data_IF_637005241354
#
_entry.id   IF_637005241354
#
_cell.length_a   1.000
_cell.length_b   1.000
_cell.length_c   1.000
_cell.angle_alpha   90.00
_cell.angle_beta   90.00
_cell.angle_gamma   90.00
#
_symmetry.space_group_name_H-M   'P 1'
#
loop_
_entity.id
_entity.type
_entity.pdbx_description
1 polymer ?
#
# COMPACT_ATOMS: atom_id res chain seq x y z
N UNK A 1 1.04 21.05 15.80
CA UNK A 1 0.33 20.95 14.63
C UNK A 1 0.08 19.26 14.82
N UNK A 2 -1.05 18.88 14.98
CA UNK A 2 -1.24 17.57 14.70
C UNK A 2 -0.86 16.71 13.46
N UNK A 3 -0.70 17.04 12.47
CA UNK A 3 -0.56 17.00 11.23
C UNK A 3 1.32 16.18 11.54
N UNK A 4 1.97 17.63 12.20
CA UNK A 4 2.80 17.15 12.79
C UNK A 4 3.57 15.99 13.41
N UNK A 5 2.54 15.76 14.25
CA UNK A 5 2.63 15.03 15.26
C UNK A 5 2.29 13.18 15.03
N UNK A 6 1.73 13.33 13.92
CA UNK A 6 0.97 11.91 13.10
C UNK A 6 2.18 11.97 12.44
N UNK A 7 3.27 12.32 11.18
CA UNK A 7 3.84 12.29 10.35
C UNK A 7 5.03 12.09 11.28
N UNK A 8 5.57 12.30 12.50
CA UNK A 8 6.51 11.74 13.16
C UNK A 8 6.14 10.65 13.89
N UNK A 9 5.37 10.44 14.56
CA UNK A 9 4.53 8.58 15.01
C UNK A 9 4.96 7.72 14.05
N UNK A 10 4.65 7.98 12.75
CA UNK A 10 4.70 7.41 11.57
C UNK A 10 6.16 6.60 11.20
N UNK A 11 6.83 8.05 11.37
CA UNK A 11 8.21 7.94 10.72
C UNK A 11 9.13 7.04 11.78
N UNK A 12 8.79 7.24 13.09
CA UNK A 12 8.96 6.41 14.41
C UNK A 12 8.41 4.95 14.57
N UNK A 13 7.28 4.44 14.04
CA UNK A 13 7.06 3.26 13.90
C UNK A 13 8.02 2.69 12.37
N UNK A 14 7.83 3.17 11.62
CA UNK A 14 8.39 3.03 10.38
C UNK A 14 10.33 2.36 10.55
N UNK A 15 10.35 3.36 11.32
CA UNK A 15 11.94 2.95 11.62
C UNK A 15 12.26 1.66 12.92
N UNK A 16 11.50 1.75 13.87
CA UNK A 16 11.17 0.60 14.36
C UNK A 16 11.19 -0.66 13.97
N UNK A 17 10.09 -1.09 13.09
CA UNK A 17 9.84 -2.29 12.92
C UNK A 17 10.67 -2.36 11.52
N UNK A 18 11.63 -1.66 10.99
CA UNK A 18 12.67 -2.10 9.75
C UNK A 18 13.56 -3.15 10.11
N UNK A 19 13.71 -3.54 11.58
CA UNK A 19 14.73 -4.38 11.70
C UNK A 19 13.87 -5.95 11.77
N UNK A 20 12.43 -5.75 11.28
CA UNK A 20 11.68 -7.03 11.28
C UNK A 20 11.54 -7.20 9.94
N UNK A 21 11.79 -6.37 9.16
CA UNK A 21 10.82 -6.51 7.75
C UNK A 21 10.87 -7.42 6.52
N UNK A 22 12.60 -7.22 6.56
CA UNK A 22 13.12 -8.66 5.78
C UNK A 22 12.71 -9.81 6.23
N UNK A 23 12.80 -10.61 7.17
CA UNK A 23 12.51 -11.87 8.08
C UNK A 23 11.05 -11.94 8.00
N UNK A 24 9.87 -11.01 8.31
CA UNK A 24 8.72 -11.00 7.86
C UNK A 24 8.01 -10.66 6.45
N UNK A 25 8.44 -10.08 5.71
CA UNK A 25 8.59 -10.42 4.50
C UNK A 25 8.94 -11.84 3.70
N UNK A 26 9.67 -12.14 3.96
CA UNK A 26 9.95 -13.58 3.81
C UNK A 26 9.22 -14.90 3.81
N UNK A 27 8.92 -14.63 5.44
CA UNK A 27 8.10 -15.50 6.04
C UNK A 27 6.60 -15.28 5.59
N UNK A 28 6.26 -14.28 5.19
CA UNK A 28 4.70 -14.30 4.70
C UNK A 28 4.91 -14.34 3.26
N UNK A 29 5.67 -14.58 2.02
CA UNK A 29 6.13 -14.56 0.93
C UNK A 29 5.97 -16.56 1.01
N UNK A 30 7.10 -16.97 1.66
CA UNK A 30 7.32 -18.40 1.31
C UNK A 30 5.74 -18.61 1.70
N UNK A 31 5.32 -18.63 2.82
CA UNK A 31 4.05 -19.41 3.13
C UNK A 31 2.74 -19.01 1.43
N UNK A 32 2.83 -17.75 0.78
CA UNK A 32 1.87 -17.20 -0.10
C UNK A 32 2.47 -18.08 -1.46
N UNK A 33 3.83 -18.72 -1.41
CA UNK A 33 4.37 -19.30 -2.71
C UNK A 33 3.99 -20.80 -2.02
N UNK A 34 3.89 -21.56 -1.19
CA UNK A 34 3.33 -23.12 -0.89
C UNK A 34 2.31 -22.92 -0.82
N UNK A 35 1.33 -21.74 -1.10
CA UNK A 35 -0.24 -21.92 -1.30
C UNK A 35 -0.41 -22.22 -2.74
N UNK A 36 0.47 -21.19 -3.12
CA UNK A 36 0.20 -21.42 -4.90
C UNK A 36 0.65 -22.19 -5.14
N UNK A 37 1.87 -22.95 -4.69
CA UNK A 37 2.07 -24.48 -5.25
C UNK A 37 1.05 -25.77 -4.36
N UNK A 38 0.84 -25.45 -3.73
CA UNK A 38 0.02 -26.29 -3.35
C UNK A 38 -1.42 -26.20 -4.13
N UNK A 39 -1.88 -24.90 -4.49
CA UNK A 39 -3.11 -25.16 -5.65
C UNK A 39 -2.88 -26.02 -7.09
N UNK A 40 -1.52 -25.17 -7.46
CA UNK A 40 -1.16 -26.38 -8.81
C UNK A 40 -0.81 -26.95 -9.21
N UNK A 41 -0.92 -28.59 -7.69
CA UNK A 41 -0.76 -29.52 -7.82
C UNK A 41 -1.90 -30.04 -7.94
N UNK A 42 -3.01 -28.85 -7.85
CA UNK A 42 -4.03 -29.93 -8.07
C UNK A 42 -4.97 -28.98 -9.10
N UNK A 43 -4.47 -27.91 -9.75
CA UNK A 43 -5.26 -26.86 -10.83
C UNK A 43 -3.95 -26.52 -11.81
N UNK A 44 -4.90 -26.38 -13.15
CA UNK A 44 -3.69 -25.87 -14.18
C UNK A 44 -3.17 -24.07 -13.63
N UNK A 45 -3.87 -23.74 -13.20
CA UNK A 45 -3.51 -22.00 -12.56
C UNK A 45 -3.84 -21.90 -11.32
N UNK A 46 -3.47 -21.36 -10.62
CA UNK A 46 -3.82 -20.45 -9.35
C UNK A 46 -3.60 -18.87 -9.39
N UNK A 47 -4.79 -18.26 -9.04
CA UNK A 47 -4.35 -16.73 -8.49
C UNK A 47 -3.65 -16.66 -7.62
N UNK A 48 -2.87 -15.34 -7.79
CA UNK A 48 -2.25 -14.88 -6.72
C UNK A 48 -2.86 -13.60 -5.83
N UNK A 49 -3.88 -13.14 -6.40
CA UNK A 49 -4.27 -11.59 -5.90
C UNK A 49 -4.90 -11.93 -4.32
N UNK A 50 -5.27 -12.51 -4.08
CA UNK A 50 -6.34 -13.06 -2.43
C UNK A 50 -4.97 -13.59 -2.05
N UNK A 51 -4.34 -14.56 -2.22
CA UNK A 51 -2.59 -14.40 -1.40
C UNK A 51 -1.39 -13.49 -1.07
N UNK A 52 -1.81 -12.81 -2.17
CA UNK A 52 -0.74 -11.43 -2.23
C UNK A 52 -1.59 -10.45 -1.21
N UNK A 53 -2.99 -10.16 -1.33
CA UNK A 53 -3.32 -9.39 0.08
C UNK A 53 -3.18 -9.80 1.21
N UNK A 54 -3.47 -11.10 1.17
CA UNK A 54 -3.68 -11.76 2.57
C UNK A 54 -2.22 -11.91 3.41
N UNK A 55 -0.92 -12.19 2.60
CA UNK A 55 0.34 -11.67 2.62
C UNK A 55 0.79 -10.32 3.07
N UNK A 56 0.06 -9.30 2.40
CA UNK A 56 0.51 -8.04 2.89
C UNK A 56 -0.17 -7.28 3.78
N UNK A 57 -1.46 -7.67 4.11
CA UNK A 57 -2.24 -7.79 5.29
C UNK A 57 -1.34 -8.10 6.57
N UNK A 58 -1.05 -9.43 6.52
CA UNK A 58 -0.61 -9.70 7.64
C UNK A 58 1.16 -9.10 7.65
N UNK A 59 2.08 -9.13 7.07
CA UNK A 59 3.29 -8.18 7.06
C UNK A 59 2.99 -6.67 7.63
N UNK A 60 2.14 -5.57 6.48
CA UNK A 60 2.09 -5.07 7.48
C UNK A 60 1.33 -4.41 8.32
N UNK A 61 0.25 -5.11 9.30
CA UNK A 61 -0.66 -5.27 10.57
C UNK A 61 0.80 -5.30 11.30
N UNK A 62 1.66 -6.39 11.02
CA UNK A 62 2.65 -6.90 12.40
C UNK A 62 3.55 -5.87 12.39
N UNK A 63 4.34 -5.51 11.22
CA UNK A 63 5.51 -4.20 11.08
C UNK A 63 4.80 -2.75 11.53
N UNK A 64 3.80 -2.44 11.22
CA UNK A 64 3.33 -1.01 11.30
C UNK A 64 2.60 -0.80 12.85
N UNK A 65 1.52 -1.88 13.05
CA UNK A 65 1.11 -2.09 14.09
C UNK A 65 1.40 -2.54 16.05
N UNK A 66 2.56 -3.61 15.29
CA UNK A 66 3.35 -4.33 16.41
C UNK A 66 1.94 -5.86 16.46
N UNK A 67 1.09 -5.59 16.00
CA UNK A 67 -0.06 -6.60 16.41
C UNK A 67 -0.13 -7.49 15.28
N UNK A 68 0.02 -9.02 15.60
CA UNK A 68 0.36 -10.15 14.83
C UNK A 68 -0.93 -11.03 14.26
N UNK A 69 -1.71 -10.82 13.17
CA UNK A 69 -3.08 -10.92 12.96
C UNK A 69 -2.98 -12.51 13.84
N UNK A 70 -2.56 -13.13 13.38
CA UNK A 70 -2.78 -15.02 13.82
C UNK A 70 -3.10 -14.72 15.33
N UNK A 71 -2.96 -14.13 16.38
CA UNK A 71 -3.40 -14.05 17.17
C UNK A 71 -4.89 -14.00 17.46
N UNK A 72 -5.75 -13.87 16.38
CA UNK A 72 -7.21 -13.68 16.23
C UNK A 72 -7.32 -14.34 14.56
N UNK A 73 -8.32 -15.40 14.77
CA UNK A 73 -8.61 -16.21 13.61
C UNK A 73 -9.65 -15.04 12.63
N UNK A 74 -10.51 -14.00 13.08
CA UNK A 74 -11.37 -13.19 12.05
C UNK A 74 -10.30 -12.49 11.70
N UNK A 75 -9.33 -11.76 11.71
CA UNK A 75 -8.40 -10.57 11.45
C UNK A 75 -7.32 -11.60 10.81
N UNK A 76 -6.51 -12.73 11.06
CA UNK A 76 -6.13 -13.65 10.18
C UNK A 76 -6.65 -14.17 8.71
N UNK A 77 -8.13 -14.15 8.84
CA UNK A 77 -8.11 -15.03 7.62
C UNK A 77 -9.36 -13.92 6.67
N UNK A 78 -9.71 -12.88 7.77
CA UNK A 78 -10.91 -11.81 6.83
C UNK A 78 -10.04 -10.18 6.67
N UNK A 79 -9.05 -10.27 7.73
CA UNK A 79 -8.66 -8.83 7.34
C UNK A 79 -8.39 -7.72 6.59
N UNK A 80 -7.61 -8.43 5.81
CA UNK A 80 -7.47 -7.87 4.32
C UNK A 80 -8.71 -7.39 3.23
N UNK A 81 -10.03 -8.00 3.36
CA UNK A 81 -11.15 -8.29 3.22
C UNK A 81 -12.05 -6.81 3.62
N UNK A 82 -11.81 -6.79 4.98
CA UNK A 82 -12.47 -5.48 5.61
C UNK A 82 -11.22 -4.52 5.41
N UNK A 83 -10.58 -4.55 4.57
CA UNK A 83 -9.84 -3.05 4.49
C UNK A 83 -10.37 -3.40 2.77
N UNK A 84 -10.38 -3.88 2.01
CA UNK A 84 -11.25 -4.01 0.26
C UNK A 84 -12.45 -3.25 0.44
N UNK A 85 -13.05 -3.61 1.32
CA UNK A 85 -14.67 -3.47 1.48
C UNK A 85 -14.54 -1.94 1.65
N UNK A 86 -13.63 -1.50 2.92
CA UNK A 86 -13.60 0.21 3.68
C UNK A 86 -12.72 0.92 2.44
N UNK A 87 -11.39 0.37 1.85
CA UNK A 87 -11.40 1.15 0.80
C UNK A 87 -12.11 1.70 -0.35
N UNK A 88 -12.82 0.77 -1.08
CA UNK A 88 -13.69 0.52 -2.00
C UNK A 88 -14.59 1.82 -1.60
N UNK A 89 -15.02 1.78 -0.58
CA UNK A 89 -16.35 2.88 -0.41
C UNK A 89 -15.52 4.11 0.16
N UNK A 90 -14.36 4.15 -0.14
CA UNK A 90 -13.67 5.72 0.02
C UNK A 90 -13.09 6.46 -1.38
N UNK A 91 -12.88 4.72 -2.08
CA UNK A 91 -11.77 5.41 -3.25
C UNK A 91 -13.10 5.10 -4.65
N UNK A 92 -14.37 4.69 -4.20
CA UNK A 92 -15.21 4.62 -5.06
C UNK A 92 -15.94 5.47 -5.87
N UNK A 93 -15.40 6.96 -4.99
CA UNK A 93 -15.84 8.09 -6.60
C UNK A 93 -15.06 8.12 -7.82
N UNK A 94 -13.69 7.94 -7.02
CA UNK A 94 -12.89 8.32 -8.12
C UNK A 94 -12.52 7.09 -9.14
N UNK A 95 -12.76 6.02 -9.00
CA UNK A 95 -12.45 4.36 -9.57
C UNK A 95 -13.24 3.69 -10.80
N UNK A 96 -13.05 3.92 -11.62
CA UNK A 96 -13.68 3.65 -12.78
C UNK A 96 -13.50 1.83 -13.05
N UNK A 97 -15.20 0.89 -12.45
CA UNK A 97 -15.15 -0.45 -12.91
C UNK A 97 -15.55 -0.97 -13.82
N UNK A 98 -15.77 0.16 -14.56
CA UNK A 98 -16.45 -0.61 -15.92
C UNK A 98 -17.83 -1.24 -16.13
N UNK A 99 -18.74 -0.99 -15.50
CA UNK A 99 -20.06 -1.91 -15.47
C UNK A 99 -21.00 -0.98 -16.36
N UNK A 100 -22.04 -1.18 -16.48
CA UNK A 100 -22.80 -1.16 -17.64
C UNK A 100 -23.33 0.52 -17.08
N UNK A 101 -23.11 0.97 -18.33
CA UNK A 101 -23.54 2.83 -18.03
C UNK A 101 -25.08 3.02 -18.36
N UNK A 102 -25.75 3.89 -17.53
CA UNK A 102 -25.60 4.70 -16.88
C UNK A 102 -25.28 4.28 -15.64
N UNK A 103 -25.54 2.73 -15.37
CA UNK A 103 -25.77 2.74 -13.82
C UNK A 103 -24.46 2.83 -13.00
N UNK A 104 -23.14 2.85 -13.43
CA UNK A 104 -22.39 3.18 -12.88
C UNK A 104 -22.48 4.46 -12.18
N UNK A 105 -22.43 5.45 -13.28
CA UNK A 105 -22.46 6.86 -12.38
C UNK A 105 -23.25 6.98 -11.45
N UNK A 106 -25.23 6.78 -11.60
CA UNK A 106 -25.77 6.87 -10.61
C UNK A 106 -25.59 5.83 -9.55
N UNK A 107 -25.11 4.88 -9.44
CA UNK A 107 -24.64 4.02 -8.25
C UNK A 107 -23.63 4.25 -7.42
N UNK A 108 -22.61 4.55 -8.00
CA UNK A 108 -20.86 4.49 -7.78
C UNK A 108 -21.00 6.25 -7.62
N UNK A 109 -20.96 6.57 -9.04
CA UNK A 109 -19.83 8.21 -8.68
C UNK A 109 -20.54 9.37 -8.35
N UNK A 110 -21.90 9.45 -8.29
CA UNK A 110 -22.87 10.72 -7.87
C UNK A 110 -22.79 10.83 -6.36
N UNK A 111 -22.32 9.65 -5.76
CA UNK A 111 -22.98 10.30 -4.20
C UNK A 111 -21.91 8.77 -3.19
N UNK A 112 -21.63 9.84 -2.36
CA UNK A 112 -20.88 9.70 -0.89
C UNK A 112 -21.64 8.50 -0.18
N UNK A 113 -21.13 7.19 -0.02
CA UNK A 113 -21.95 6.21 0.51
C UNK A 113 -21.77 6.24 1.93
N UNK A 114 -22.46 5.77 3.24
CA UNK A 114 -22.58 6.14 4.67
C UNK A 114 -21.35 5.15 4.86
N UNK A 115 -20.55 5.45 5.88
CA UNK A 115 -20.07 4.85 6.75
C UNK A 115 -20.21 3.81 7.25
N UNK A 116 -21.58 3.69 7.67
CA UNK A 116 -22.49 1.97 8.18
C UNK A 116 -22.27 1.09 7.72
N UNK A 117 -21.99 1.23 6.62
CA UNK A 117 -21.81 0.24 5.61
C UNK A 117 -20.74 -0.81 5.68
N UNK A 118 -19.65 -0.19 6.42
CA UNK A 118 -18.20 -1.19 6.71
C UNK A 118 -17.91 -0.86 7.88
N UNK A 119 -18.73 -0.29 8.63
CA UNK A 119 -18.54 0.35 10.51
C UNK A 119 -18.26 -0.76 10.68
N UNK A 120 -18.54 -1.95 10.79
CA UNK A 120 -18.53 -3.51 11.56
C UNK A 120 -17.15 -4.05 11.18
N UNK A 121 -16.67 -3.45 10.35
CA UNK A 121 -15.49 -4.29 9.61
C UNK A 121 -14.40 -3.24 9.95
N UNK A 122 -14.31 -2.03 9.90
CA UNK A 122 -13.65 -1.09 10.36
C UNK A 122 -13.35 -0.89 12.09
N UNK A 123 -14.34 -1.41 12.71
CA UNK A 123 -14.44 -1.65 13.99
C UNK A 123 -13.80 -3.16 14.55
N UNK A 124 -14.04 -3.78 13.78
CA UNK A 124 -13.22 -5.13 14.09
C UNK A 124 -11.78 -5.04 13.96
N UNK A 125 -10.87 -4.32 13.18
CA UNK A 125 -9.80 -3.59 12.67
C UNK A 125 -9.14 -2.47 13.98
N UNK A 126 -10.34 -1.75 14.20
CA UNK A 126 -9.90 -0.86 15.38
C UNK A 126 -9.89 -1.44 16.56
N UNK A 127 -10.51 -2.54 17.06
CA UNK A 127 -10.59 -3.05 18.24
C UNK A 127 -9.55 -4.21 18.27
N UNK A 128 -8.82 -5.03 17.33
CA UNK A 128 -7.62 -5.95 16.88
C UNK A 128 -6.41 -4.85 17.43
N UNK A 129 -6.28 -3.79 16.81
CA UNK A 129 -4.96 -2.72 17.14
C UNK A 129 -5.50 -2.06 18.31
N UNK A 130 -6.29 -2.51 19.13
CA UNK A 130 -6.56 -1.47 20.41
C UNK A 130 -5.86 -2.87 21.32
N UNK A 131 -6.46 -4.35 20.88
CA UNK A 131 -6.23 -4.55 21.92
C UNK A 131 -4.38 -5.49 21.64
N UNK A 132 -3.85 -5.16 21.09
CA UNK A 132 -2.70 -6.26 20.12
C UNK A 132 -1.91 -5.44 19.74
N UNK A 133 -2.09 -4.04 19.69
CA UNK A 133 -1.20 -3.23 19.03
C UNK A 133 -0.68 -2.47 20.14
N UNK A 134 -0.58 -2.40 21.38
CA UNK A 134 -0.78 -1.85 22.58
C UNK A 134 0.61 -0.77 22.67
N UNK A 135 1.44 -1.44 22.24
CA UNK A 135 3.25 -1.20 22.66
C UNK A 135 3.24 0.61 21.37
N UNK A 136 2.70 -0.12 20.55
CA UNK A 136 2.54 1.18 19.34
C UNK A 136 1.38 2.52 19.91
N UNK A 137 0.69 1.68 20.04
CA UNK A 137 -0.51 2.47 20.52
C UNK A 137 -0.02 3.92 21.61
N UNK A 138 0.79 2.97 22.96
CA UNK A 138 1.33 3.55 23.87
C UNK A 138 2.25 4.99 23.63
N UNK A 139 2.85 4.43 22.30
CA UNK A 139 3.90 5.26 21.77
C UNK A 139 3.40 6.70 21.36
N UNK A 140 2.27 6.51 20.57
CA UNK A 140 1.91 7.70 19.96
C UNK A 140 1.14 8.65 21.34
N UNK A 141 0.80 8.12 22.62
CA UNK A 141 0.25 8.55 23.65
C UNK A 141 1.22 9.34 24.19
N UNK A 142 2.62 8.56 24.34
CA UNK A 142 3.31 9.35 25.67
C UNK A 142 4.49 9.69 25.24
N UNK A 143 4.64 9.80 23.24
CA UNK A 143 6.03 10.46 22.75
C UNK A 143 5.39 11.11 21.57
N UNK A 144 4.43 11.35 21.15
CA UNK A 144 3.99 12.31 19.72
C UNK A 144 2.48 12.96 20.84
N UNK A 145 1.97 12.81 22.05
CA UNK A 145 1.00 13.48 22.26
C UNK A 145 -0.59 13.59 21.29
N UNK A 146 -0.92 12.24 21.32
CA UNK A 146 -1.43 11.79 20.27
C UNK A 146 -2.72 11.09 21.62
N UNK A 147 -3.81 11.17 21.32
CA UNK A 147 -4.92 10.56 22.33
C UNK A 147 -4.53 8.96 21.29
N UNK A 148 -5.34 8.24 22.15
CA UNK A 148 -5.63 6.44 21.77
C UNK A 148 -6.17 6.34 20.25
N UNK A 149 -7.50 6.67 20.49
CA UNK A 149 -8.12 7.23 19.12
C UNK A 149 -7.71 7.53 17.75
N UNK A 150 -7.12 8.73 18.39
CA UNK A 150 -6.15 9.52 17.13
C UNK A 150 -4.72 8.35 16.74
N UNK A 151 -4.21 8.17 17.28
CA UNK A 151 -3.46 6.71 17.33
C UNK A 151 -3.65 5.42 16.56
N UNK A 152 -4.60 5.16 17.11
CA UNK A 152 -5.04 4.17 15.93
C UNK A 152 -5.79 4.05 14.80
N UNK A 153 -6.74 5.38 14.52
CA UNK A 153 -7.26 5.54 13.35
C UNK A 153 -6.55 5.88 12.13
N UNK A 154 -5.20 6.88 12.52
CA UNK A 154 -4.18 7.15 11.60
C UNK A 154 -3.65 6.16 11.60
N UNK A 155 -3.14 5.17 12.44
CA UNK A 155 -2.42 3.99 12.31
C UNK A 155 -3.24 2.87 11.32
N UNK A 156 -4.65 2.97 11.58
CA UNK A 156 -5.28 2.22 10.73
C UNK A 156 -4.86 2.54 8.72
N UNK A 157 -5.26 4.14 9.06
CA UNK A 157 -5.27 4.91 7.69
C UNK A 157 -3.83 4.07 7.00
N UNK A 158 -3.37 4.93 7.92
CA UNK A 158 -1.08 4.63 7.11
C UNK A 158 -1.44 3.12 6.79
N UNK A 159 -1.64 2.36 7.37
CA UNK A 159 -1.95 0.58 7.14
C UNK A 159 -2.52 0.76 6.26
N UNK A 160 -3.69 0.69 6.05
CA UNK A 160 -4.93 0.17 5.11
C UNK A 160 -4.85 1.28 3.44
N UNK A 161 -4.77 2.46 4.09
CA UNK A 161 -4.96 3.49 2.56
C UNK A 161 -3.45 3.73 2.16
N UNK A 162 -2.04 3.91 2.85
CA UNK A 162 -1.35 4.25 2.28
C UNK A 162 -0.54 3.07 1.99
N UNK A 163 -0.29 2.06 3.16
CA UNK A 163 0.44 1.05 2.50
C UNK A 163 -0.20 -0.10 1.33
N UNK A 164 -1.05 -0.53 2.11
CA UNK A 164 -1.81 -2.05 1.98
C UNK A 164 -2.64 -1.63 0.77
N UNK A 165 -3.36 -0.37 0.26
CA UNK A 165 -3.69 -0.18 -1.08
C UNK A 165 -3.14 0.46 -1.81
N UNK A 166 -2.02 1.39 -1.41
CA UNK A 166 -0.64 1.71 -2.32
C UNK A 166 0.27 0.21 -2.71
N UNK A 167 0.40 -0.84 -2.44
CA UNK A 167 1.08 -2.06 -2.58
C UNK A 167 0.32 -2.90 -3.08
N UNK A 168 -1.03 -2.89 -3.01
CA UNK A 168 -2.57 -3.17 -3.37
C UNK A 168 -2.16 -3.41 -5.27
N UNK A 169 -1.92 -2.14 -5.50
CA UNK A 169 -1.73 -1.81 -7.38
C UNK A 169 -0.70 -1.90 -7.42
N UNK A 170 0.87 -1.58 -6.82
CA UNK A 170 2.30 -1.71 -7.05
C UNK A 170 2.26 -3.00 -7.33
N UNK A 171 2.08 -3.76 -6.76
CA UNK A 171 2.84 -5.31 -6.56
C UNK A 171 2.24 -6.07 -7.76
N UNK A 172 0.44 -5.90 -8.22
CA UNK A 172 0.34 -6.50 -9.33
C UNK A 172 1.18 -5.96 -10.79
N UNK A 173 1.12 -4.93 -10.90
CA UNK A 173 1.63 -4.18 -11.84
C UNK A 173 3.53 -4.60 -12.13
N UNK A 174 4.02 -4.67 -11.13
CA UNK A 174 5.26 -5.30 -11.06
C UNK A 174 5.49 -6.84 -11.25
N UNK A 175 4.84 -7.26 -10.70
CA UNK A 175 4.24 -8.87 -10.98
C UNK A 175 4.29 -9.14 -13.04
N UNK A 176 3.69 -8.13 -13.61
CA UNK A 176 3.01 -7.86 -14.73
C UNK A 176 3.85 -7.72 -15.43
N UNK A 177 4.59 -6.53 -15.13
CA UNK A 177 5.71 -6.00 -16.04
C UNK A 177 6.75 -6.89 -16.04
N UNK A 178 7.22 -8.42 -14.99
CA UNK A 178 8.33 -8.94 -15.52
C UNK A 178 7.58 -10.18 -15.89
N UNK A 179 6.08 -10.82 -15.95
CA UNK A 179 5.77 -12.16 -16.14
C UNK A 179 5.50 -12.02 -17.68
N UNK A 180 5.22 -10.59 -18.08
CA UNK A 180 4.86 -10.08 -19.98
C UNK A 180 6.40 -9.70 -20.51
N UNK A 181 7.64 -9.36 -20.08
CA UNK A 181 8.63 -9.47 -20.52
C UNK A 181 9.21 -10.51 -21.73
N UNK A 182 9.50 -10.43 -22.22
CA UNK A 182 10.33 -11.64 -23.44
C UNK A 182 11.95 -11.32 -24.07
N UNK A 183 12.71 -10.24 -23.11
CA UNK A 183 13.73 -10.01 -23.30
C UNK A 183 14.82 -11.34 -22.02
N UNK A 184 13.77 -11.96 -21.45
CA UNK A 184 14.35 -12.98 -20.13
C UNK A 184 14.88 -12.14 -19.22
N UNK A 185 13.96 -10.84 -19.12
CA UNK A 185 14.18 -10.13 -17.59
C UNK A 185 14.26 -11.44 -16.23
N UNK A 186 13.46 -12.31 -16.49
CA UNK A 186 12.96 -13.23 -15.22
C UNK A 186 14.22 -13.65 -14.53
N UNK A 187 15.05 -14.40 -15.74
CA UNK A 187 16.02 -15.30 -15.75
C UNK A 187 17.14 -14.11 -14.93
N UNK A 188 17.60 -12.86 -15.73
CA UNK A 188 18.19 -12.24 -14.63
C UNK A 188 17.95 -11.65 -13.54
N UNK A 189 16.78 -11.18 -13.31
CA UNK A 189 16.28 -11.12 -12.17
C UNK A 189 17.11 -12.24 -11.17
N UNK A 190 16.34 -13.24 -11.52
CA UNK A 190 16.61 -14.66 -10.53
C UNK A 190 18.06 -14.55 -10.84
N UNK A 191 19.04 -14.25 -11.45
CA UNK A 191 20.67 -14.80 -11.37
C UNK A 191 20.86 -13.72 -10.71
N UNK A 192 20.61 -12.33 -10.89
CA UNK A 192 21.68 -11.60 -9.73
C UNK A 192 21.15 -11.99 -8.37
N UNK A 193 19.45 -12.45 -8.18
CA UNK A 193 18.89 -12.36 -6.65
C UNK A 193 19.82 -13.84 -5.88
N UNK A 194 20.34 -14.63 -6.51
CA UNK A 194 20.74 -15.74 -6.22
C UNK A 194 22.31 -15.32 -6.11
N UNK A 195 23.47 -14.39 -6.47
CA UNK A 195 24.70 -14.04 -6.47
C UNK A 195 24.85 -13.48 -5.35
N UNK A 196 24.02 -12.28 -5.30
CA UNK A 196 23.65 -11.12 -4.26
C UNK A 196 22.87 -11.38 -3.09
N UNK A 197 21.75 -12.52 -2.86
CA UNK A 197 21.40 -12.38 -1.75
C UNK A 197 21.71 -13.18 -0.67
N UNK A 198 22.94 -13.56 -0.33
CA UNK A 198 23.50 -14.57 0.16
C UNK A 198 22.31 -15.44 1.04
N UNK A 199 23.05 -16.38 1.85
CA UNK A 199 21.91 -17.05 2.74
C UNK A 199 21.04 -16.42 3.37
N UNK A 200 20.65 -15.34 3.91
CA UNK A 200 20.06 -14.74 3.88
C UNK A 200 19.51 -13.37 4.10
N UNK A 201 18.29 -13.06 3.61
CA UNK A 201 17.98 -11.87 2.73
C UNK A 201 18.06 -10.62 4.16
N UNK A 202 19.37 -9.84 3.66
CA UNK A 202 18.88 -8.47 4.12
C UNK A 202 18.64 -7.19 3.38
N UNK A 203 18.75 -6.48 4.31
CA UNK A 203 18.25 -5.13 3.82
C UNK A 203 19.55 -4.70 2.88
N UNK A 204 20.83 -4.92 3.04
CA UNK A 204 21.93 -4.83 2.46
C UNK A 204 22.47 -5.58 1.03
N UNK A 205 21.98 -6.61 1.68
CA UNK A 205 21.69 -7.66 0.43
C UNK A 205 21.22 -7.27 -0.89
N UNK A 206 19.83 -6.38 -0.25
CA UNK A 206 19.14 -5.89 -1.86
C UNK A 206 19.98 -4.64 -2.45
N UNK A 207 20.55 -3.91 -2.05
CA UNK A 207 20.98 -2.62 -1.93
C UNK A 207 21.97 -2.81 -3.73
N UNK A 208 22.69 -4.30 -3.23
CA UNK A 208 23.61 -4.58 -4.39
C UNK A 208 23.38 -5.55 -4.85
N UNK A 209 21.96 -5.19 -5.82
CA UNK A 209 20.64 -5.69 -6.51
C UNK A 209 20.40 -4.60 -7.65
N UNK A 210 21.41 -4.02 -8.25
CA UNK A 210 21.22 -2.84 -9.39
C UNK A 210 20.47 -2.82 -10.47
N UNK A 211 20.15 -4.00 -10.74
CA UNK A 211 19.18 -4.65 -11.80
C UNK A 211 17.85 -4.97 -10.90
N UNK A 212 17.39 -4.96 -10.19
CA UNK A 212 16.28 -5.63 -9.20
C UNK A 212 15.51 -4.22 -8.94
N UNK A 213 16.66 -3.19 -8.06
CA UNK A 213 16.22 -1.62 -7.81
C UNK A 213 15.78 -1.03 -9.46
N UNK A 214 16.64 -1.35 -10.43
CA UNK A 214 15.90 -0.64 -11.52
C UNK A 214 14.26 -1.21 -12.22
N UNK A 215 14.31 -2.07 -11.84
CA UNK A 215 13.05 -2.81 -12.28
C UNK A 215 11.92 -2.00 -11.42
N UNK A 216 11.94 -2.26 -10.15
CA UNK A 216 11.09 -1.49 -8.98
C UNK A 216 10.51 -0.23 -9.95
N UNK A 217 12.18 0.81 -9.72
CA UNK A 217 12.16 1.96 -10.44
C UNK A 217 11.64 2.51 -11.14
N UNK A 218 11.68 1.49 -12.88
CA UNK A 218 11.09 1.58 -13.76
C UNK A 218 9.58 1.50 -14.11
N UNK A 219 8.88 0.37 -13.18
CA UNK A 219 7.94 -0.01 -13.35
C UNK A 219 7.33 0.94 -11.95
N UNK A 220 7.59 2.09 -10.99
CA UNK A 220 7.20 3.25 -10.25
C UNK A 220 7.10 3.77 -11.49
N UNK A 221 8.14 4.32 -12.37
CA UNK A 221 8.09 5.50 -13.09
C UNK A 221 7.01 5.11 -14.16
N UNK A 222 6.43 4.06 -14.47
CA UNK A 222 5.95 3.64 -15.69
C UNK A 222 4.35 3.71 -15.60
N UNK A 223 4.05 3.39 -14.07
CA UNK A 223 2.67 2.82 -13.50
C UNK A 223 2.78 3.39 -11.97
N UNK A 224 2.90 4.37 -11.97
CA UNK A 224 2.90 5.07 -10.53
C UNK A 224 1.44 5.31 -9.86
N UNK A 225 1.20 3.70 -8.54
CA UNK A 225 0.20 3.59 -7.75
C UNK A 225 -0.81 4.32 -7.82
N UNK A 226 -0.63 5.59 -7.49
CA UNK A 226 -1.20 6.62 -7.13
C UNK A 226 -0.89 7.99 -8.38
N UNK A 227 -1.63 8.03 -9.73
CA UNK A 227 -1.38 8.99 -10.60
C UNK A 227 -1.69 10.48 -9.86
N UNK A 228 -3.14 10.81 -9.93
CA UNK A 228 -3.09 12.13 -9.43
C UNK A 228 -2.53 12.34 -8.13
N UNK A 229 -2.09 14.00 -8.08
CA UNK A 229 -2.28 14.85 -6.88
C UNK A 229 -2.68 15.84 -7.08
N UNK A 230 -2.90 16.09 -6.27
CA UNK A 230 -3.85 17.65 -5.81
C UNK A 230 -3.06 18.73 -4.79
N UNK A 231 -3.26 19.58 -5.73
CA UNK A 231 -2.73 21.12 -4.58
C UNK A 231 -3.22 22.24 -4.63
N UNK A 232 -3.64 22.89 -3.66
CA UNK A 232 -4.19 23.95 -3.19
C UNK A 232 -2.95 25.75 -3.79
N UNK A 233 -3.02 26.83 -4.42
CA UNK A 233 -2.13 27.14 -4.25
C UNK A 233 -2.34 28.61 -3.07
N UNK A 234 -1.32 28.38 -2.24
CA UNK A 234 -1.24 29.74 -0.83
C UNK A 234 -0.89 30.80 -1.09
N UNK A 235 -0.31 31.26 -2.55
CA UNK A 235 0.32 32.49 -2.79
C UNK A 235 -0.02 32.77 -4.19
N UNK A 236 0.18 33.54 -4.92
CA UNK A 236 0.24 33.73 -6.57
C UNK A 236 1.73 33.34 -6.68
N UNK A 237 1.79 32.47 -7.95
CA UNK A 237 2.92 32.27 -8.63
C UNK A 237 2.82 32.06 -9.95
N UNK A 238 3.84 31.91 -10.80
CA UNK A 238 4.21 31.58 -11.90
C UNK A 238 4.79 29.79 -12.40
N UNK A 239 3.91 29.51 -12.62
CA UNK A 239 4.86 27.78 -13.02
C UNK A 239 4.96 28.04 -14.42
N UNK A 240 6.03 27.41 -14.93
CA UNK A 240 6.98 27.31 -16.10
C UNK A 240 6.66 25.99 -16.49
N UNK A 241 6.13 25.68 -17.43
CA UNK A 241 6.44 24.65 -18.76
C UNK A 241 7.87 24.27 -19.61
N UNK A 242 7.91 23.56 -20.44
CA UNK A 242 9.20 23.46 -21.21
C UNK A 242 9.22 24.58 -22.19
N UNK A 243 8.03 25.07 -22.69
CA UNK A 243 7.94 26.38 -23.82
C UNK A 243 6.94 27.29 -23.20
N UNK A 244 6.83 27.99 -22.32
CA UNK A 244 5.57 28.73 -21.40
C UNK A 244 6.00 28.66 -20.41
N UNK A 245 5.07 29.77 -19.87
CA UNK A 245 5.22 30.37 -18.40
C UNK A 245 3.27 30.83 -18.09
N UNK A 246 2.66 30.45 -17.08
CA UNK A 246 1.42 30.12 -16.70
C UNK A 246 1.47 30.99 -15.01
N UNK A 247 0.61 32.04 -15.30
CA UNK A 247 0.37 32.77 -13.73
C UNK A 247 -0.40 31.82 -13.24
N UNK A 248 -0.30 31.46 -11.73
CA UNK A 248 -1.37 30.69 -10.89
C UNK A 248 -1.87 31.54 -9.88
N UNK A 249 -3.23 31.51 -9.39
CA UNK A 249 -3.39 32.91 -8.31
C UNK A 249 -3.38 32.03 -7.07
N UNK A 250 -3.85 32.58 -6.19
CA UNK A 250 -3.91 31.92 -4.50
C UNK A 250 -5.29 31.64 -4.30
N UNK A 251 -5.33 30.21 -4.40
CA UNK A 251 -6.56 29.52 -4.03
C UNK A 251 -7.24 28.83 -5.13
N UNK A 252 -6.25 28.88 -6.85
CA UNK A 252 -6.73 28.21 -7.03
C UNK A 252 -6.37 26.36 -6.57
N UNK A 253 -7.02 25.77 -7.20
CA UNK A 253 -6.63 24.22 -7.22
C UNK A 253 -6.63 23.32 -8.25
N UNK A 254 -5.34 22.44 -8.32
CA UNK A 254 -4.29 22.05 -9.30
C UNK A 254 -4.53 20.64 -9.41
N UNK A 255 -4.52 19.90 -10.46
CA UNK A 255 -4.26 18.48 -10.76
C UNK A 255 -2.76 18.04 -11.18
N UNK A 256 -1.75 18.35 -11.04
CA UNK A 256 -0.49 17.46 -11.44
C UNK A 256 -0.99 16.38 -11.79
N UNK A 257 -0.64 15.54 -12.66
CA UNK A 257 -1.18 13.73 -13.22
C UNK A 257 1.06 13.44 -12.76
N UNK A 258 0.89 12.49 -12.47
CA UNK A 258 2.31 11.58 -12.81
C UNK A 258 2.92 10.90 -14.20
N UNK A 259 1.54 10.90 -14.85
CA UNK A 259 1.61 10.17 -15.90
C UNK A 259 2.14 11.58 -17.57
N UNK A 260 1.87 12.46 -16.99
CA UNK A 260 2.09 13.65 -18.00
C UNK A 260 3.62 14.09 -18.38
N UNK A 261 4.48 12.97 -18.39
CA UNK A 261 5.42 13.04 -19.22
C UNK A 261 6.01 11.87 -19.93
N UNK A 262 5.51 11.81 -21.56
CA UNK A 262 6.30 11.46 -22.27
C UNK A 262 7.86 11.71 -22.81
N UNK A 263 8.67 10.59 -22.44
CA UNK A 263 9.58 10.85 -22.74
C UNK A 263 10.32 11.43 -23.78
#
# INVERSE_FOLDING_TARGET
CAIQQVKNFTMDILKRSSGIWASELVSNLDKMCDSLESTLSNSSSASYLFPLQQFLFTFLTKTLSGADPSVDAKIADGGYLMFDRWLALQLQPTVPIGILQPLEEIFLHSFAYPFFLVSGDYNNLYNFIKQHGKEVVNRGKLEFGLTEEESIHNLLFVLGFNAFGGFSVFLPSLIDAIATDTTGLQRKLAKEARENGGSTLTLNSVKDMPLINSVVYEVLRLNPPVPLQYARARKDFTLSSHDSAFRVTKGYHRVPSLLMFPS
#
